data_IF_101544303827
#
_entry.id   IF_101544303827
#
_cell.length_a   1.000
_cell.length_b   1.000
_cell.length_c   1.000
_cell.angle_alpha   90.00
_cell.angle_beta   90.00
_cell.angle_gamma   90.00
#
_symmetry.space_group_name_H-M   'P 1'
#
loop_
_entity.id
_entity.type
_entity.pdbx_description
1 polymer ?
2 non-polymer ?
3 non-polymer ?
4 non-polymer ?
5 water ?
#
# COMPACT_ATOMS: atom_id res chain seq x y z
N UNK A 21 -15.93 4.01 -26.11
CA UNK A 21 -15.70 3.13 -24.97
C UNK A 21 -15.89 3.88 -23.64
N UNK A 22 -16.33 3.16 -22.62
CA UNK A 22 -16.47 3.71 -21.26
C UNK A 22 -15.12 4.17 -20.72
N UNK A 23 -14.07 3.52 -21.20
CA UNK A 23 -12.71 3.75 -20.73
C UNK A 23 -12.07 4.98 -21.39
N UNK A 24 -12.27 5.11 -22.69
CA UNK A 24 -11.84 6.30 -23.42
C UNK A 24 -12.50 7.51 -22.81
N UNK A 25 -13.76 7.35 -22.41
CA UNK A 25 -14.47 8.41 -21.71
C UNK A 25 -13.81 8.64 -20.36
N UNK A 26 -13.46 7.53 -19.70
CA UNK A 26 -12.89 7.59 -18.37
C UNK A 26 -11.54 8.30 -18.36
N UNK A 27 -10.75 8.06 -19.39
CA UNK A 27 -9.45 8.72 -19.51
C UNK A 27 -9.62 10.22 -19.76
N UNK A 28 -10.51 10.57 -20.68
CA UNK A 28 -10.78 11.98 -21.00
C UNK A 28 -11.21 12.76 -19.78
N UNK A 29 -12.18 12.22 -19.05
CA UNK A 29 -12.68 12.86 -17.84
C UNK A 29 -11.57 13.02 -16.81
N UNK A 30 -10.79 11.96 -16.62
CA UNK A 30 -9.71 12.00 -15.64
C UNK A 30 -8.67 13.03 -16.05
N UNK A 31 -8.26 12.95 -17.32
CA UNK A 31 -7.23 13.84 -17.86
C UNK A 31 -7.62 15.32 -17.80
N UNK A 32 -8.92 15.57 -17.97
CA UNK A 32 -9.43 16.94 -18.00
C UNK A 32 -9.73 17.52 -16.61
N UNK A 33 -9.91 16.66 -15.61
CA UNK A 33 -10.30 17.12 -14.29
C UNK A 33 -9.19 17.93 -13.60
N UNK A 34 -9.58 18.89 -12.76
CA UNK A 34 -8.61 19.58 -11.93
C UNK A 34 -8.39 18.72 -10.67
N UNK A 35 -7.16 18.65 -10.20
CA UNK A 35 -6.83 17.79 -9.08
C UNK A 35 -6.77 18.62 -7.83
N UNK A 36 -7.64 18.33 -6.86
CA UNK A 36 -7.66 19.17 -5.66
C UNK A 36 -6.41 18.97 -4.83
N UNK A 37 -6.17 19.88 -3.90
CA UNK A 37 -5.01 19.80 -3.03
C UNK A 37 -5.06 18.52 -2.19
N UNK A 38 -3.91 18.16 -1.66
CA UNK A 38 -3.79 17.00 -0.79
C UNK A 38 -4.66 17.19 0.45
N UNK A 39 -4.73 18.43 0.93
CA UNK A 39 -5.49 18.76 2.12
C UNK A 39 -6.98 18.56 1.88
N UNK A 40 -7.48 19.05 0.76
CA UNK A 40 -8.88 18.87 0.40
C UNK A 40 -9.27 17.40 0.29
N UNK A 41 -8.34 16.58 -0.22
CA UNK A 41 -8.62 15.17 -0.52
C UNK A 41 -8.38 14.29 0.70
N UNK A 42 -7.90 14.90 1.77
CA UNK A 42 -7.68 14.22 3.04
C UNK A 42 -6.60 13.12 3.00
N UNK A 43 -5.80 13.09 1.94
CA UNK A 43 -4.87 11.98 1.76
C UNK A 43 -3.65 12.03 2.69
N UNK A 44 -3.50 13.11 3.45
CA UNK A 44 -2.43 13.18 4.45
C UNK A 44 -2.81 12.57 5.80
N UNK A 45 -4.09 12.21 5.96
CA UNK A 45 -4.60 11.71 7.24
C UNK A 45 -4.40 10.21 7.37
N UNK A 46 -3.85 9.78 8.49
CA UNK A 46 -3.75 8.35 8.74
C UNK A 46 -5.12 7.67 8.82
N UNK A 47 -6.15 8.44 9.15
CA UNK A 47 -7.49 7.86 9.35
C UNK A 47 -8.36 7.88 8.09
N UNK A 48 -7.74 8.24 6.96
CA UNK A 48 -8.37 8.33 5.64
C UNK A 48 -9.22 7.11 5.29
N UNK A 49 -10.35 7.36 4.62
CA UNK A 49 -11.22 6.29 4.16
C UNK A 49 -11.67 6.58 2.74
N UNK A 50 -11.92 5.53 1.96
CA UNK A 50 -12.27 5.71 0.55
C UNK A 50 -13.73 5.34 0.25
N UNK A 51 -14.48 4.94 1.28
CA UNK A 51 -15.82 4.38 1.07
C UNK A 51 -16.75 5.29 0.27
N UNK A 52 -16.59 6.59 0.47
CA UNK A 52 -17.49 7.58 -0.11
C UNK A 52 -16.98 8.11 -1.46
N UNK A 53 -15.82 7.62 -1.89
CA UNK A 53 -15.19 8.09 -3.12
C UNK A 53 -15.53 7.24 -4.32
N UNK A 54 -15.80 7.90 -5.44
CA UNK A 54 -16.00 7.21 -6.71
C UNK A 54 -14.64 6.79 -7.25
N UNK A 55 -14.63 5.89 -8.22
CA UNK A 55 -13.38 5.47 -8.85
C UNK A 55 -12.59 6.65 -9.39
N UNK A 56 -13.27 7.57 -10.06
CA UNK A 56 -12.64 8.77 -10.56
C UNK A 56 -11.97 9.54 -9.43
N UNK A 57 -12.65 9.69 -8.30
CA UNK A 57 -12.05 10.43 -7.18
C UNK A 57 -10.80 9.76 -6.64
N UNK A 58 -10.75 8.43 -6.63
CA UNK A 58 -9.56 7.76 -6.13
C UNK A 58 -8.42 7.97 -7.11
N UNK A 59 -8.76 8.09 -8.40
CA UNK A 59 -7.76 8.36 -9.44
C UNK A 59 -7.16 9.73 -9.27
N UNK A 60 -7.99 10.70 -8.92
CA UNK A 60 -7.53 12.06 -8.65
C UNK A 60 -6.61 12.10 -7.45
N UNK A 61 -7.00 11.38 -6.39
CA UNK A 61 -6.17 11.29 -5.19
C UNK A 61 -4.80 10.71 -5.54
N UNK A 62 -4.79 9.73 -6.41
CA UNK A 62 -3.53 9.07 -6.78
C UNK A 62 -2.63 10.04 -7.55
N UNK A 63 -3.21 10.81 -8.45
CA UNK A 63 -2.45 11.86 -9.14
C UNK A 63 -1.83 12.82 -8.14
N UNK A 64 -2.65 13.27 -7.18
CA UNK A 64 -2.16 14.18 -6.16
C UNK A 64 -1.01 13.57 -5.35
N UNK A 65 -1.07 12.25 -5.11
CA UNK A 65 0.02 11.57 -4.40
C UNK A 65 1.34 11.66 -5.20
N UNK A 66 1.29 11.38 -6.50
CA UNK A 66 2.48 11.50 -7.34
C UNK A 66 2.97 12.95 -7.39
N UNK A 67 2.03 13.87 -7.44
CA UNK A 67 2.35 15.28 -7.58
C UNK A 67 3.07 15.84 -6.36
N UNK A 68 2.50 15.61 -5.18
CA UNK A 68 3.02 16.23 -3.97
C UNK A 68 4.24 15.53 -3.40
N UNK A 69 4.57 14.37 -3.95
CA UNK A 69 5.83 13.72 -3.64
C UNK A 69 6.91 14.17 -4.64
N UNK A 70 6.57 15.17 -5.46
CA UNK A 70 7.48 15.76 -6.44
C UNK A 70 7.87 14.80 -7.55
N UNK A 71 7.11 13.73 -7.70
CA UNK A 71 7.46 12.68 -8.65
C UNK A 71 7.10 13.06 -10.08
N UNK A 72 5.99 13.76 -10.26
CA UNK A 72 5.60 14.19 -11.60
C UNK A 72 6.68 15.14 -12.13
N UNK A 73 7.12 16.04 -11.26
CA UNK A 73 8.18 17.02 -11.58
C UNK A 73 9.56 16.41 -11.85
N UNK A 74 10.08 15.68 -10.86
CA UNK A 74 11.45 15.18 -10.91
C UNK A 74 11.70 14.16 -12.03
N UNK A 75 10.65 13.50 -12.48
CA UNK A 75 10.80 12.42 -13.43
C UNK A 75 10.04 12.68 -14.72
N UNK A 76 9.63 13.93 -14.88
CA UNK A 76 9.07 14.44 -16.14
C UNK A 76 7.90 13.61 -16.67
N UNK A 77 6.93 13.34 -15.81
CA UNK A 77 5.80 12.52 -16.23
C UNK A 77 4.80 13.36 -17.00
N UNK A 78 4.41 12.87 -18.15
CA UNK A 78 3.36 13.48 -18.94
C UNK A 78 2.01 13.16 -18.30
N UNK A 79 1.12 14.14 -18.29
CA UNK A 79 -0.14 14.02 -17.56
C UNK A 79 -0.99 12.86 -18.06
N UNK A 80 -1.18 12.79 -19.36
CA UNK A 80 -2.08 11.78 -19.91
C UNK A 80 -1.50 10.38 -19.72
N UNK A 81 -0.18 10.28 -19.64
CA UNK A 81 0.48 9.00 -19.44
C UNK A 81 0.27 8.50 -17.99
N UNK A 82 0.45 9.39 -17.02
CA UNK A 82 0.18 9.05 -15.62
C UNK A 82 -1.29 8.70 -15.42
N UNK A 83 -2.18 9.49 -16.03
CA UNK A 83 -3.60 9.19 -16.02
C UNK A 83 -3.89 7.81 -16.59
N UNK A 84 -3.37 7.54 -17.79
CA UNK A 84 -3.55 6.25 -18.42
C UNK A 84 -3.01 5.13 -17.52
N UNK A 85 -1.83 5.36 -16.93
CA UNK A 85 -1.23 4.37 -16.06
C UNK A 85 -2.10 4.04 -14.82
N UNK A 86 -2.67 5.07 -14.20
CA UNK A 86 -3.48 4.88 -13.02
C UNK A 86 -4.72 4.08 -13.40
N UNK A 87 -5.31 4.41 -14.53
CA UNK A 87 -6.50 3.71 -15.00
C UNK A 87 -6.20 2.25 -15.37
N UNK A 88 -5.03 1.99 -15.95
CA UNK A 88 -4.63 0.60 -16.22
C UNK A 88 -4.46 -0.20 -14.92
N UNK A 89 -3.80 0.39 -13.94
CA UNK A 89 -3.60 -0.29 -12.67
C UNK A 89 -4.95 -0.63 -12.08
N UNK A 90 -5.82 0.36 -12.01
CA UNK A 90 -7.15 0.16 -11.44
C UNK A 90 -7.90 -0.95 -12.18
N UNK A 91 -7.84 -0.94 -13.50
CA UNK A 91 -8.52 -1.94 -14.32
C UNK A 91 -8.01 -3.37 -14.10
N UNK A 92 -6.75 -3.52 -13.70
CA UNK A 92 -6.15 -4.83 -13.53
C UNK A 92 -6.25 -5.38 -12.12
N UNK A 93 -7.09 -4.74 -11.31
CA UNK A 93 -7.64 -5.37 -10.11
C UNK A 93 -9.04 -5.89 -10.43
N UNK A 94 -9.48 -6.88 -9.66
CA UNK A 94 -10.76 -7.52 -9.89
C UNK A 94 -11.82 -7.05 -8.89
N UNK A 95 -12.86 -6.42 -9.42
CA UNK A 95 -13.96 -5.88 -8.62
C UNK A 95 -14.70 -6.94 -7.81
N UNK A 96 -14.82 -8.14 -8.38
CA UNK A 96 -15.56 -9.23 -7.75
C UNK A 96 -14.86 -9.82 -6.53
N UNK A 97 -13.62 -9.40 -6.29
CA UNK A 97 -12.87 -9.85 -5.15
C UNK A 97 -13.13 -8.86 -4.02
N UNK A 98 -13.61 -9.37 -2.89
CA UNK A 98 -14.19 -8.52 -1.85
C UNK A 98 -13.22 -7.52 -1.24
N UNK A 99 -12.00 -7.94 -0.95
CA UNK A 99 -11.06 -7.06 -0.29
C UNK A 99 -9.86 -6.73 -1.15
N UNK A 100 -9.27 -7.77 -1.74
CA UNK A 100 -8.07 -7.57 -2.57
C UNK A 100 -8.42 -7.04 -3.96
N UNK A 101 -8.76 -5.77 -3.99
CA UNK A 101 -9.17 -5.10 -5.22
C UNK A 101 -8.50 -3.73 -5.28
N UNK A 102 -8.87 -2.92 -6.27
CA UNK A 102 -8.28 -1.61 -6.41
C UNK A 102 -8.35 -0.76 -5.14
N UNK A 103 -9.44 -0.84 -4.38
CA UNK A 103 -9.54 0.03 -3.21
C UNK A 103 -8.51 -0.32 -2.14
N UNK A 104 -8.16 -1.59 -2.03
CA UNK A 104 -7.13 -1.99 -1.08
C UNK A 104 -5.77 -1.46 -1.52
N UNK A 105 -5.50 -1.52 -2.82
CA UNK A 105 -4.26 -1.02 -3.39
C UNK A 105 -4.18 0.48 -3.21
N UNK A 106 -5.28 1.14 -3.50
CA UNK A 106 -5.38 2.60 -3.33
C UNK A 106 -5.14 3.02 -1.90
N UNK A 107 -5.75 2.32 -0.96
CA UNK A 107 -5.54 2.60 0.46
C UNK A 107 -4.10 2.36 0.93
N UNK A 108 -3.47 1.33 0.39
CA UNK A 108 -2.08 1.04 0.72
C UNK A 108 -1.19 2.20 0.27
N UNK A 109 -1.44 2.71 -0.94
CA UNK A 109 -0.69 3.86 -1.45
C UNK A 109 -0.96 5.11 -0.63
N UNK A 110 -2.21 5.32 -0.23
CA UNK A 110 -2.52 6.47 0.60
C UNK A 110 -1.79 6.40 1.93
N UNK A 111 -1.75 5.21 2.52
CA UNK A 111 -1.01 5.06 3.76
C UNK A 111 0.48 5.34 3.53
N UNK A 112 0.99 4.95 2.38
CA UNK A 112 2.40 5.21 2.05
C UNK A 112 2.61 6.72 1.96
N UNK A 113 1.70 7.39 1.29
CA UNK A 113 1.79 8.83 1.13
C UNK A 113 1.71 9.49 2.51
N UNK A 114 0.75 9.05 3.32
CA UNK A 114 0.60 9.60 4.66
C UNK A 114 1.84 9.36 5.52
N UNK A 115 2.42 8.16 5.46
CA UNK A 115 3.62 7.87 6.24
C UNK A 115 4.79 8.73 5.76
N UNK A 116 4.83 9.01 4.46
CA UNK A 116 5.92 9.80 3.93
C UNK A 116 5.81 11.27 4.36
N UNK A 117 4.60 11.81 4.34
CA UNK A 117 4.36 13.21 4.68
C UNK A 117 4.14 13.38 6.16
N UNK A 118 2.94 13.07 6.64
CA UNK A 118 2.61 13.15 8.05
C UNK A 118 3.57 12.36 8.95
N UNK A 119 3.96 11.16 8.50
CA UNK A 119 4.87 10.34 9.27
C UNK A 119 6.32 10.77 9.11
N UNK A 120 6.53 11.76 8.25
CA UNK A 120 7.85 12.37 8.01
C UNK A 120 8.93 11.37 7.58
N UNK A 121 8.52 10.32 6.88
CA UNK A 121 9.47 9.34 6.38
C UNK A 121 10.15 9.82 5.09
N UNK A 122 9.51 10.73 4.37
CA UNK A 122 10.02 11.23 3.09
C UNK A 122 11.46 11.69 3.13
N UNK A 123 11.84 12.33 4.24
CA UNK A 123 13.17 12.90 4.39
C UNK A 123 14.24 11.82 4.51
N UNK A 124 13.84 10.61 4.87
CA UNK A 124 14.79 9.53 5.09
C UNK A 124 15.07 8.73 3.81
N UNK A 125 14.36 9.04 2.72
CA UNK A 125 14.44 8.22 1.51
C UNK A 125 14.86 9.02 0.31
N UNK A 126 15.35 8.36 -0.73
CA UNK A 126 15.70 9.07 -1.96
C UNK A 126 14.45 9.25 -2.80
N UNK A 127 14.52 10.11 -3.82
CA UNK A 127 13.39 10.25 -4.72
C UNK A 127 13.04 8.95 -5.46
N UNK A 128 14.06 8.17 -5.83
CA UNK A 128 13.83 6.93 -6.58
C UNK A 128 13.17 5.87 -5.71
N UNK A 129 13.57 5.82 -4.44
CA UNK A 129 12.96 4.91 -3.47
C UNK A 129 11.49 5.26 -3.22
N UNK A 130 11.18 6.55 -3.23
CA UNK A 130 9.83 7.04 -2.98
C UNK A 130 8.95 6.76 -4.19
N UNK A 131 9.53 6.93 -5.37
CA UNK A 131 8.85 6.63 -6.62
C UNK A 131 8.50 5.16 -6.66
N UNK A 132 9.47 4.33 -6.31
CA UNK A 132 9.29 2.88 -6.34
C UNK A 132 8.24 2.41 -5.34
N UNK A 133 8.25 3.01 -4.15
CA UNK A 133 7.36 2.62 -3.06
C UNK A 133 5.92 2.93 -3.38
N UNK A 134 5.69 4.08 -4.00
CA UNK A 134 4.35 4.49 -4.40
C UNK A 134 3.83 3.58 -5.52
N UNK A 135 4.70 3.26 -6.47
CA UNK A 135 4.29 2.39 -7.57
C UNK A 135 3.99 0.98 -7.03
N UNK A 136 4.90 0.48 -6.22
CA UNK A 136 4.74 -0.82 -5.57
C UNK A 136 3.43 -0.90 -4.75
N UNK A 137 3.20 0.11 -3.90
CA UNK A 137 1.98 0.15 -3.09
C UNK A 137 0.74 0.00 -3.96
N UNK A 138 0.68 0.77 -5.03
CA UNK A 138 -0.47 0.70 -5.93
C UNK A 138 -0.58 -0.60 -6.70
N UNK A 139 0.57 -1.23 -6.95
CA UNK A 139 0.65 -2.36 -7.85
C UNK A 139 0.75 -3.73 -7.14
N UNK A 140 0.93 -3.72 -5.83
CA UNK A 140 1.39 -4.92 -5.10
C UNK A 140 0.43 -6.10 -5.04
N UNK A 141 -0.83 -5.90 -5.38
CA UNK A 141 -1.81 -6.99 -5.38
C UNK A 141 -2.52 -7.16 -6.72
N UNK A 142 -1.96 -6.58 -7.79
CA UNK A 142 -2.56 -6.62 -9.13
C UNK A 142 -3.03 -8.01 -9.55
N UNK A 143 -4.26 -8.07 -10.07
CA UNK A 143 -4.86 -9.30 -10.57
C UNK A 143 -5.04 -10.38 -9.49
N UNK A 144 -5.11 -9.95 -8.24
CA UNK A 144 -5.42 -10.86 -7.14
C UNK A 144 -6.81 -11.48 -7.34
N UNK A 145 -6.96 -12.78 -7.05
CA UNK A 145 -8.24 -13.43 -7.27
C UNK A 145 -8.95 -13.74 -5.94
N UNK A 146 -8.36 -13.32 -4.83
CA UNK A 146 -8.94 -13.56 -3.53
C UNK A 146 -8.16 -14.65 -2.82
N UNK A 147 -8.06 -14.54 -1.50
CA UNK A 147 -7.27 -15.49 -0.71
C UNK A 147 -7.58 -16.97 -0.99
N UNK A 148 -8.84 -17.30 -1.26
CA UNK A 148 -9.22 -18.71 -1.49
C UNK A 148 -8.99 -19.21 -2.92
N UNK A 149 -8.39 -18.37 -3.76
CA UNK A 149 -8.04 -18.75 -5.12
C UNK A 149 -6.55 -19.02 -5.28
N UNK A 150 -6.20 -20.23 -5.72
CA UNK A 150 -4.82 -20.57 -6.02
C UNK A 150 -4.70 -21.60 -7.13
N UNK A 151 -3.94 -21.24 -8.17
CA UNK A 151 -3.74 -22.06 -9.36
C UNK A 151 -2.30 -22.59 -9.37
N UNK A 152 -2.01 -23.50 -10.29
CA UNK A 152 -0.66 -24.06 -10.41
C UNK A 152 -0.08 -23.76 -11.78
N UNK A 153 0.92 -22.90 -11.83
CA UNK A 153 1.64 -22.63 -13.08
C UNK A 153 2.96 -23.39 -13.08
N UNK A 154 3.06 -24.39 -12.21
CA UNK A 154 4.31 -25.10 -12.01
C UNK A 154 4.22 -26.59 -12.30
N UNK A 166 6.93 -16.97 -2.72
CA UNK A 166 6.26 -15.71 -3.03
C UNK A 166 5.69 -15.74 -4.43
N UNK A 167 4.98 -16.81 -4.76
CA UNK A 167 4.47 -17.01 -6.12
C UNK A 167 3.46 -15.96 -6.54
N UNK A 168 2.54 -15.65 -5.64
CA UNK A 168 1.51 -14.67 -5.91
C UNK A 168 2.17 -13.30 -6.15
N UNK A 169 3.13 -12.94 -5.30
CA UNK A 169 3.80 -11.65 -5.41
C UNK A 169 4.63 -11.49 -6.69
N UNK A 170 5.19 -12.59 -7.21
CA UNK A 170 5.86 -12.54 -8.50
C UNK A 170 4.87 -12.22 -9.61
N UNK A 171 3.69 -12.79 -9.52
CA UNK A 171 2.63 -12.49 -10.46
C UNK A 171 2.18 -11.03 -10.38
N UNK A 172 2.06 -10.50 -9.16
CA UNK A 172 1.70 -9.09 -8.99
C UNK A 172 2.76 -8.19 -9.62
N UNK A 173 4.04 -8.50 -9.38
CA UNK A 173 5.09 -7.69 -9.99
C UNK A 173 5.10 -7.79 -11.51
N UNK A 174 4.88 -9.00 -12.02
CA UNK A 174 4.75 -9.21 -13.44
C UNK A 174 3.68 -8.34 -14.06
N UNK A 175 2.53 -8.26 -13.41
CA UNK A 175 1.46 -7.38 -13.88
C UNK A 175 1.93 -5.94 -13.83
N UNK A 176 2.59 -5.55 -12.73
CA UNK A 176 3.11 -4.19 -12.58
C UNK A 176 3.99 -3.82 -13.78
N UNK A 177 4.98 -4.66 -14.06
CA UNK A 177 5.97 -4.46 -15.13
C UNK A 177 5.29 -4.36 -16.49
N UNK A 178 4.32 -5.25 -16.71
CA UNK A 178 3.54 -5.25 -17.95
C UNK A 178 2.84 -3.91 -18.17
N UNK A 179 2.26 -3.36 -17.12
CA UNK A 179 1.54 -2.10 -17.23
C UNK A 179 2.55 -0.99 -17.45
N UNK A 180 3.64 -1.01 -16.69
CA UNK A 180 4.70 -0.02 -16.87
C UNK A 180 5.35 -0.01 -18.28
N UNK A 181 5.23 -1.11 -19.02
CA UNK A 181 5.84 -1.17 -20.35
C UNK A 181 4.83 -1.02 -21.47
N UNK A 182 3.56 -0.88 -21.12
CA UNK A 182 2.48 -0.78 -22.09
C UNK A 182 2.49 0.59 -22.77
N UNK A 183 2.16 0.63 -24.07
CA UNK A 183 2.16 1.88 -24.84
C UNK A 183 1.28 2.94 -24.18
N UNK A 184 1.82 4.15 -24.02
CA UNK A 184 1.08 5.25 -23.44
C UNK A 184 0.98 5.23 -21.92
N UNK A 185 1.52 4.19 -21.29
CA UNK A 185 1.46 4.05 -19.84
C UNK A 185 2.81 4.15 -19.17
N UNK A 186 3.84 4.51 -19.92
CA UNK A 186 5.21 4.44 -19.40
C UNK A 186 5.64 5.62 -18.54
N UNK A 187 5.20 5.63 -17.28
CA UNK A 187 5.49 6.73 -16.37
C UNK A 187 6.94 6.81 -15.93
N UNK A 188 7.71 5.76 -16.20
CA UNK A 188 9.13 5.80 -15.88
C UNK A 188 10.00 6.20 -17.10
N UNK A 189 9.35 6.62 -18.19
CA UNK A 189 10.07 6.92 -19.43
C UNK A 189 11.11 8.03 -19.24
N UNK A 190 10.88 8.89 -18.24
CA UNK A 190 11.76 10.02 -17.99
C UNK A 190 13.03 9.67 -17.25
N UNK A 191 13.08 8.47 -16.66
CA UNK A 191 14.26 8.04 -15.93
C UNK A 191 15.34 7.60 -16.92
N UNK A 192 16.60 7.86 -16.59
CA UNK A 192 17.72 7.26 -17.33
C UNK A 192 17.65 5.74 -17.15
N UNK A 193 18.33 4.99 -18.02
CA UNK A 193 18.32 3.53 -17.89
C UNK A 193 18.83 3.07 -16.52
N UNK A 194 19.86 3.73 -15.98
CA UNK A 194 20.38 3.37 -14.67
C UNK A 194 19.34 3.62 -13.55
N UNK A 195 18.69 4.77 -13.59
CA UNK A 195 17.61 5.06 -12.63
C UNK A 195 16.51 4.04 -12.77
N UNK A 196 16.20 3.70 -14.02
CA UNK A 196 15.13 2.77 -14.33
C UNK A 196 15.40 1.40 -13.73
N UNK A 197 16.62 0.88 -13.91
CA UNK A 197 16.91 -0.44 -13.39
C UNK A 197 16.91 -0.42 -11.87
N UNK A 198 17.41 0.65 -11.30
CA UNK A 198 17.46 0.77 -9.86
C UNK A 198 16.04 0.83 -9.30
N UNK A 199 15.18 1.58 -9.98
CA UNK A 199 13.80 1.74 -9.57
C UNK A 199 13.02 0.44 -9.70
N UNK A 200 13.22 -0.26 -10.81
CA UNK A 200 12.51 -1.51 -11.05
C UNK A 200 12.85 -2.57 -10.00
N UNK A 201 14.09 -2.57 -9.55
CA UNK A 201 14.53 -3.54 -8.54
C UNK A 201 13.95 -3.18 -7.18
N UNK A 202 13.89 -1.90 -6.86
CA UNK A 202 13.22 -1.48 -5.64
C UNK A 202 11.74 -1.85 -5.67
N UNK A 203 11.09 -1.61 -6.81
CA UNK A 203 9.68 -1.95 -6.96
C UNK A 203 9.47 -3.45 -6.76
N UNK A 204 10.39 -4.25 -7.31
CA UNK A 204 10.27 -5.69 -7.24
C UNK A 204 10.42 -6.22 -5.83
N UNK A 205 11.47 -5.78 -5.12
CA UNK A 205 11.68 -6.15 -3.72
C UNK A 205 10.49 -5.71 -2.86
N UNK A 206 9.97 -4.52 -3.14
CA UNK A 206 8.86 -3.97 -2.37
C UNK A 206 7.60 -4.80 -2.53
N UNK A 207 7.31 -5.21 -3.76
CA UNK A 207 6.15 -6.07 -3.98
C UNK A 207 6.37 -7.46 -3.40
N UNK A 208 7.59 -7.99 -3.57
CA UNK A 208 7.91 -9.29 -2.98
C UNK A 208 7.77 -9.26 -1.47
N UNK A 209 8.13 -8.12 -0.87
CA UNK A 209 8.03 -7.93 0.58
C UNK A 209 6.62 -8.03 1.14
N UNK A 210 5.60 -7.82 0.31
CA UNK A 210 4.21 -7.89 0.81
C UNK A 210 3.74 -9.32 1.10
N UNK A 211 4.58 -10.29 0.78
CA UNK A 211 4.37 -11.69 1.17
C UNK A 211 4.62 -11.77 2.68
N UNK A 212 3.58 -12.12 3.43
CA UNK A 212 3.68 -12.10 4.89
C UNK A 212 4.66 -13.13 5.42
N UNK A 213 4.86 -14.22 4.69
CA UNK A 213 5.84 -15.24 5.08
C UNK A 213 7.22 -14.60 5.05
N UNK A 214 7.44 -13.78 4.03
CA UNK A 214 8.69 -13.06 3.89
C UNK A 214 8.88 -12.05 5.03
N UNK A 215 7.81 -11.35 5.37
CA UNK A 215 7.88 -10.35 6.44
C UNK A 215 8.20 -11.01 7.79
N UNK A 216 7.57 -12.14 8.05
CA UNK A 216 7.81 -12.90 9.27
C UNK A 216 9.26 -13.37 9.37
N UNK A 217 9.81 -13.83 8.24
CA UNK A 217 11.20 -14.28 8.20
C UNK A 217 12.21 -13.15 8.41
N UNK A 218 11.83 -11.93 8.04
CA UNK A 218 12.79 -10.83 8.03
C UNK A 218 12.66 -9.84 9.18
N UNK A 219 11.51 -9.84 9.84
CA UNK A 219 11.22 -8.85 10.87
C UNK A 219 12.12 -8.95 12.10
N UNK A 220 12.48 -10.18 12.46
CA UNK A 220 13.38 -10.42 13.59
C UNK A 220 14.61 -9.53 13.54
N UNK A 221 15.29 -9.51 12.40
CA UNK A 221 16.46 -8.65 12.22
C UNK A 221 16.10 -7.19 12.47
N UNK A 222 14.96 -6.77 11.97
CA UNK A 222 14.51 -5.37 12.08
C UNK A 222 14.26 -5.02 13.54
N UNK A 223 13.52 -5.88 14.23
CA UNK A 223 13.20 -5.64 15.63
C UNK A 223 14.45 -5.72 16.48
N UNK A 224 15.27 -6.74 16.25
CA UNK A 224 16.53 -6.91 16.95
C UNK A 224 17.42 -5.70 16.76
N UNK A 225 17.39 -5.11 15.56
CA UNK A 225 18.16 -3.91 15.25
C UNK A 225 17.65 -2.68 15.99
N UNK A 226 16.33 -2.50 16.03
CA UNK A 226 15.74 -1.37 16.73
C UNK A 226 16.01 -1.50 18.23
N UNK A 227 15.89 -2.72 18.73
CA UNK A 227 16.09 -3.03 20.14
C UNK A 227 17.39 -2.46 20.70
N UNK A 228 18.45 -2.47 19.89
CA UNK A 228 19.78 -2.12 20.35
C UNK A 228 20.23 -0.73 19.92
N UNK A 229 19.31 0.05 19.36
CA UNK A 229 19.66 1.32 18.71
C UNK A 229 20.77 1.16 17.68
N UNK A 230 20.80 -0.01 17.04
CA UNK A 230 21.78 -0.29 16.00
C UNK A 230 21.21 -0.01 14.61
N UNK A 231 19.90 0.20 14.54
CA UNK A 231 19.25 0.45 13.26
C UNK A 231 19.74 1.75 12.62
N UNK A 232 20.27 1.63 11.41
CA UNK A 232 20.80 2.77 10.68
C UNK A 232 20.48 2.69 9.19
N UNK A 233 19.85 3.74 8.68
CA UNK A 233 19.32 3.72 7.32
C UNK A 233 20.41 3.88 6.25
N UNK A 234 21.56 4.38 6.66
CA UNK A 234 22.65 4.63 5.72
C UNK A 234 23.23 3.32 5.20
N UNK A 235 23.13 2.27 6.00
CA UNK A 235 23.52 0.93 5.57
C UNK A 235 22.52 0.44 4.53
N UNK A 236 23.00 0.14 3.32
CA UNK A 236 22.19 -0.37 2.21
C UNK A 236 21.27 -1.51 2.62
N UNK A 237 21.81 -2.48 3.35
CA UNK A 237 21.05 -3.68 3.69
C UNK A 237 19.88 -3.37 4.62
N UNK A 238 20.08 -2.40 5.51
CA UNK A 238 19.04 -2.02 6.46
C UNK A 238 18.01 -1.14 5.77
N UNK A 239 18.47 -0.26 4.90
CA UNK A 239 17.59 0.55 4.06
C UNK A 239 16.57 -0.34 3.37
N UNK A 240 17.08 -1.34 2.65
CA UNK A 240 16.23 -2.29 1.95
C UNK A 240 15.29 -3.04 2.89
N UNK A 241 15.79 -3.39 4.08
CA UNK A 241 14.95 -4.07 5.07
C UNK A 241 13.81 -3.13 5.50
N UNK A 242 14.14 -1.86 5.72
CA UNK A 242 13.13 -0.87 6.14
C UNK A 242 12.07 -0.64 5.08
N UNK A 243 12.46 -0.61 3.80
CA UNK A 243 11.50 -0.44 2.72
C UNK A 243 10.52 -1.60 2.73
N UNK A 244 11.03 -2.80 2.99
CA UNK A 244 10.20 -4.00 3.11
C UNK A 244 9.21 -3.88 4.25
N UNK A 245 9.69 -3.48 5.41
CA UNK A 245 8.86 -3.33 6.60
C UNK A 245 7.80 -2.25 6.36
N UNK A 246 8.23 -1.15 5.74
CA UNK A 246 7.31 -0.06 5.43
C UNK A 246 6.16 -0.53 4.53
N UNK A 247 6.48 -1.34 3.51
CA UNK A 247 5.47 -1.89 2.61
C UNK A 247 4.41 -2.70 3.35
N UNK A 248 4.87 -3.57 4.24
CA UNK A 248 3.96 -4.40 5.03
C UNK A 248 3.07 -3.52 5.90
N UNK A 249 3.65 -2.48 6.49
CA UNK A 249 2.92 -1.58 7.38
C UNK A 249 1.76 -0.89 6.67
N UNK A 250 2.02 -0.42 5.45
CA UNK A 250 0.98 0.19 4.63
C UNK A 250 -0.03 -0.84 4.19
N UNK A 251 0.47 -2.01 3.81
CA UNK A 251 -0.34 -3.10 3.30
C UNK A 251 -1.36 -3.49 4.36
N UNK A 252 -0.95 -3.49 5.62
CA UNK A 252 -1.84 -3.95 6.69
C UNK A 252 -2.60 -2.82 7.39
N UNK A 253 -2.45 -1.59 6.88
CA UNK A 253 -2.83 -0.41 7.63
C UNK A 253 -4.34 -0.23 7.90
N UNK A 254 -5.17 -1.05 7.26
CA UNK A 254 -6.60 -1.01 7.58
C UNK A 254 -6.81 -1.33 9.06
N UNK A 255 -5.85 -2.04 9.65
CA UNK A 255 -5.99 -2.51 11.01
C UNK A 255 -5.79 -1.34 11.97
N UNK A 256 -5.32 -0.21 11.44
CA UNK A 256 -5.05 0.96 12.25
C UNK A 256 -6.16 2.01 12.16
N UNK A 257 -7.17 1.75 11.34
CA UNK A 257 -8.21 2.75 11.07
C UNK A 257 -9.17 2.97 12.24
N UNK A 258 -9.85 4.14 12.27
CA UNK A 258 -10.93 4.32 13.25
C UNK A 258 -11.89 3.12 13.24
N UNK A 259 -12.31 2.71 14.43
CA UNK A 259 -13.18 1.53 14.62
C UNK A 259 -14.33 1.30 13.61
N UNK A 260 -15.16 2.34 13.32
CA UNK A 260 -16.22 2.11 12.32
C UNK A 260 -15.67 1.76 10.93
N UNK A 261 -14.51 2.31 10.59
CA UNK A 261 -13.88 1.96 9.33
C UNK A 261 -13.28 0.55 9.39
N UNK A 262 -12.47 0.27 10.42
CA UNK A 262 -11.89 -1.07 10.57
C UNK A 262 -12.95 -2.17 10.58
N UNK A 263 -14.04 -1.95 11.29
CA UNK A 263 -15.14 -2.90 11.29
C UNK A 263 -15.64 -3.20 9.89
N UNK A 264 -15.73 -2.16 9.07
CA UNK A 264 -16.24 -2.35 7.71
C UNK A 264 -15.23 -3.12 6.85
N UNK A 265 -13.96 -2.76 6.99
CA UNK A 265 -12.94 -3.45 6.21
C UNK A 265 -12.87 -4.93 6.61
N UNK A 266 -12.93 -5.20 7.92
CA UNK A 266 -12.93 -6.58 8.41
C UNK A 266 -14.06 -7.36 7.80
N UNK A 267 -15.17 -6.68 7.58
CA UNK A 267 -16.31 -7.31 6.94
C UNK A 267 -15.95 -7.73 5.52
N UNK A 268 -15.21 -6.87 4.82
CA UNK A 268 -14.77 -7.18 3.47
C UNK A 268 -13.83 -8.38 3.50
N UNK A 269 -12.83 -8.36 4.37
CA UNK A 269 -11.90 -9.48 4.37
C UNK A 269 -12.55 -10.80 4.81
N UNK A 270 -13.53 -10.71 5.72
CA UNK A 270 -14.29 -11.89 6.15
C UNK A 270 -15.03 -12.50 4.97
N UNK A 271 -15.65 -11.64 4.16
CA UNK A 271 -16.34 -12.09 2.96
C UNK A 271 -15.38 -12.82 2.01
N UNK A 272 -14.20 -12.26 1.80
CA UNK A 272 -13.23 -12.88 0.92
C UNK A 272 -12.68 -14.17 1.55
N UNK A 273 -12.44 -14.15 2.86
CA UNK A 273 -11.87 -15.32 3.54
C UNK A 273 -12.81 -16.52 3.57
N UNK A 274 -14.10 -16.27 3.79
CA UNK A 274 -15.04 -17.36 4.06
C UNK A 274 -16.13 -17.50 3.00
N UNK A 275 -16.57 -16.37 2.47
CA UNK A 275 -17.72 -16.32 1.57
C UNK A 275 -17.36 -16.33 0.09
N UNK A 276 -16.09 -16.51 -0.24
CA UNK A 276 -15.68 -16.53 -1.64
C UNK A 276 -14.72 -17.70 -1.90
N UNK A 277 -14.70 -18.21 -3.13
CA UNK A 277 -15.57 -17.75 -4.21
C UNK A 277 -14.87 -16.80 -5.17
N UNK A 297 -20.84 -19.67 17.53
CA UNK A 297 -19.86 -18.71 18.04
C UNK A 297 -19.17 -17.97 16.90
N UNK A 298 -19.11 -16.64 17.01
CA UNK A 298 -18.41 -15.83 16.01
C UNK A 298 -16.93 -15.72 16.32
N UNK A 299 -16.12 -16.37 15.49
CA UNK A 299 -14.68 -16.47 15.74
C UNK A 299 -13.91 -15.24 15.27
N UNK A 300 -14.56 -14.36 14.51
CA UNK A 300 -13.86 -13.21 13.93
C UNK A 300 -13.13 -12.32 14.93
N UNK A 301 -13.79 -11.91 16.03
CA UNK A 301 -13.08 -11.02 16.95
C UNK A 301 -11.79 -11.61 17.47
N UNK A 302 -11.83 -12.89 17.81
CA UNK A 302 -10.67 -13.63 18.28
C UNK A 302 -9.56 -13.67 17.23
N UNK A 303 -9.92 -13.97 15.99
CA UNK A 303 -8.96 -13.99 14.89
C UNK A 303 -8.27 -12.63 14.73
N UNK A 304 -9.04 -11.56 14.84
CA UNK A 304 -8.49 -10.22 14.65
C UNK A 304 -7.49 -9.89 15.74
N UNK A 305 -7.82 -10.26 16.98
CA UNK A 305 -6.88 -10.04 18.09
C UNK A 305 -5.58 -10.80 17.82
N UNK A 306 -5.70 -12.03 17.35
CA UNK A 306 -4.54 -12.84 17.02
C UNK A 306 -3.72 -12.27 15.87
N UNK A 307 -4.42 -11.74 14.88
CA UNK A 307 -3.77 -11.07 13.75
C UNK A 307 -3.01 -9.85 14.26
N UNK A 308 -3.68 -9.05 15.10
CA UNK A 308 -3.02 -7.87 15.65
C UNK A 308 -1.79 -8.22 16.49
N UNK A 309 -1.91 -9.24 17.35
CA UNK A 309 -0.79 -9.62 18.21
C UNK A 309 0.37 -10.23 17.44
N UNK A 310 0.06 -11.18 16.56
CA UNK A 310 1.11 -11.92 15.85
C UNK A 310 1.84 -11.09 14.81
N UNK A 311 1.11 -10.22 14.14
CA UNK A 311 1.63 -9.58 12.94
C UNK A 311 1.76 -8.08 13.06
N UNK A 312 0.71 -7.44 13.57
CA UNK A 312 0.57 -5.98 13.46
C UNK A 312 1.25 -5.13 14.53
N UNK A 313 1.03 -5.43 15.81
CA UNK A 313 1.49 -4.51 16.87
C UNK A 313 2.97 -4.18 16.84
N UNK A 314 3.81 -5.20 16.83
CA UNK A 314 5.26 -5.01 16.88
C UNK A 314 5.76 -4.19 15.69
N UNK A 315 5.20 -4.46 14.52
CA UNK A 315 5.55 -3.70 13.33
C UNK A 315 5.28 -2.22 13.53
N UNK A 316 4.07 -1.88 13.97
CA UNK A 316 3.76 -0.46 14.14
C UNK A 316 4.57 0.14 15.29
N UNK A 317 4.84 -0.66 16.32
CA UNK A 317 5.72 -0.26 17.41
C UNK A 317 7.09 0.06 16.84
N UNK A 318 7.66 -0.87 16.09
CA UNK A 318 8.96 -0.66 15.46
C UNK A 318 9.00 0.59 14.60
N UNK A 319 7.94 0.80 13.83
CA UNK A 319 7.87 1.94 12.92
C UNK A 319 7.88 3.28 13.64
N UNK A 320 7.19 3.34 14.78
CA UNK A 320 7.12 4.60 15.53
C UNK A 320 8.49 4.95 16.10
N UNK A 321 9.28 3.94 16.45
CA UNK A 321 10.66 4.17 16.90
C UNK A 321 11.51 4.83 15.81
N UNK A 322 11.37 4.34 14.58
CA UNK A 322 12.06 4.93 13.44
C UNK A 322 11.57 6.36 13.20
N UNK A 323 10.25 6.54 13.33
CA UNK A 323 9.66 7.86 13.17
C UNK A 323 8.48 8.05 14.09
N UNK A 324 8.70 8.85 15.13
CA UNK A 324 7.68 9.11 16.14
C UNK A 324 6.37 9.58 15.52
N UNK A 325 6.44 10.25 14.37
CA UNK A 325 5.25 10.79 13.73
C UNK A 325 4.35 9.73 13.09
N UNK A 326 4.79 8.47 13.12
CA UNK A 326 3.95 7.36 12.66
C UNK A 326 3.12 6.76 13.79
N UNK A 327 3.21 7.37 14.97
CA UNK A 327 2.45 6.93 16.14
C UNK A 327 0.94 6.71 15.93
N UNK A 328 0.26 7.56 15.13
CA UNK A 328 -1.17 7.34 14.93
C UNK A 328 -1.50 5.94 14.40
N UNK A 329 -0.59 5.35 13.61
CA UNK A 329 -0.78 3.97 13.13
C UNK A 329 -0.78 3.00 14.32
N UNK A 330 0.20 3.14 15.19
CA UNK A 330 0.29 2.29 16.38
C UNK A 330 -0.90 2.52 17.32
N UNK A 331 -1.24 3.78 17.52
CA UNK A 331 -2.38 4.13 18.37
C UNK A 331 -3.67 3.53 17.84
N UNK A 332 -3.89 3.70 16.54
CA UNK A 332 -5.06 3.15 15.91
C UNK A 332 -5.12 1.64 16.01
N UNK A 333 -3.98 0.97 15.86
CA UNK A 333 -3.94 -0.48 15.94
C UNK A 333 -4.29 -0.93 17.37
N UNK A 334 -3.76 -0.23 18.37
CA UNK A 334 -4.05 -0.54 19.77
C UNK A 334 -5.51 -0.36 20.13
N UNK A 335 -6.12 0.70 19.61
CA UNK A 335 -7.54 0.93 19.85
C UNK A 335 -8.40 -0.15 19.24
N UNK A 336 -8.02 -0.62 18.05
CA UNK A 336 -8.77 -1.71 17.44
C UNK A 336 -8.61 -3.03 18.19
N UNK A 337 -7.43 -3.28 18.75
CA UNK A 337 -7.25 -4.52 19.52
C UNK A 337 -8.23 -4.53 20.69
N UNK A 338 -8.32 -3.40 21.37
CA UNK A 338 -9.23 -3.22 22.50
C UNK A 338 -10.67 -3.48 22.09
N UNK A 339 -11.07 -2.95 20.94
CA UNK A 339 -12.42 -3.15 20.42
C UNK A 339 -12.71 -4.61 20.08
N UNK A 340 -11.80 -5.24 19.33
CA UNK A 340 -11.99 -6.64 18.94
C UNK A 340 -11.94 -7.55 20.16
N UNK A 341 -11.07 -7.23 21.11
CA UNK A 341 -10.91 -8.06 22.33
C UNK A 341 -12.19 -8.09 23.15
N UNK A 342 -12.79 -6.91 23.35
CA UNK A 342 -14.05 -6.81 24.07
C UNK A 342 -15.12 -7.65 23.39
N UNK A 343 -15.23 -7.54 22.07
CA UNK A 343 -16.17 -8.37 21.34
C UNK A 343 -15.86 -9.83 21.54
N UNK A 344 -14.57 -10.16 21.53
CA UNK A 344 -14.13 -11.54 21.71
C UNK A 344 -14.57 -12.08 23.07
N UNK A 345 -14.49 -11.23 24.09
CA UNK A 345 -14.86 -11.63 25.46
C UNK A 345 -16.36 -11.90 25.61
N UNK A 346 -17.17 -11.36 24.71
CA UNK A 346 -18.60 -11.66 24.71
C UNK A 346 -18.89 -12.85 23.80
N UNK A 347 -17.81 -13.49 23.36
CA UNK A 347 -17.86 -14.65 22.46
C UNK A 347 -18.35 -14.27 21.07
X LIG B 1 -11.71 -10.30 9.44
X LIG B 1 -5.79 -9.44 4.37
X LIG B 1 -3.06 -15.33 5.11
X LIG B 1 -8.50 -7.41 9.06
X LIG B 1 -4.19 -15.56 11.55
X LIG B 1 -2.98 -13.48 11.06
X LIG B 1 -6.72 -14.41 10.44
X LIG B 1 -7.99 -13.85 10.13
X LIG B 1 -5.61 -12.52 9.51
X LIG B 1 -6.91 -8.10 7.40
X LIG B 1 -11.73 -11.78 9.21
X LIG B 1 -5.23 -8.87 5.63
X LIG B 1 -10.50 -12.51 9.61
X LIG B 1 -3.49 -16.61 7.20
X LIG B 1 -1.93 -14.75 7.17
X LIG B 1 -4.26 -15.91 8.27
X LIG B 1 -2.69 -14.11 8.29
X LIG B 1 -6.14 -10.33 7.44
X LIG B 1 -7.67 -9.60 9.04
X LIG B 1 -9.31 -11.99 9.13
X LIG B 1 -6.12 -9.12 6.87
X LIG B 1 -5.57 -13.74 10.15
X LIG B 1 -8.03 -12.59 9.48
X LIG B 1 -6.91 -11.96 9.17
X LIG B 1 -6.92 -10.55 8.50
X LIG B 1 -7.71 -8.37 8.51
X LIG B 1 -2.71 -15.70 6.42
X LIG B 1 -3.42 -15.05 9.08
X LIG B 1 -3.96 -14.46 10.54
X LIG C 1 -2.10 -6.23 0.01
X LIG D 1 -0.89 -9.55 -1.46
#
# INVERSE_FOLDING_TARGET
>A
MGSSHHHHHHSSGLVPRGSHMEETRELQSLAAAVVPSAQTLKITDFSFSDFELSDLETALCTIRMFTDLNLVQNFQMKHEVLCRWILSVKKNYRKNVAYHNWRHAFNTAQCMFAALKAGKIQNKLTDLEILALLIAALSHDLDHRGVNNSYIQRSEHPLAQLYCHSIMEHHHFDQCLMILNSPGNQILSGLSIEEYKTTLKIIKQAILATDLALYIKRRGEFFELIRKNQFNLEDPHQKELFLAMLMTACDLSAITKPWPIQQRIAELVATEFFDQGDRERKELNIEPTDLMNREKKNKIPSMQVGFIDAICLQLYEALTHVSEDCFPLLDGCRKNRQKWQALAEQQ
>B hetero
1 5EO CAA CAB CAC OAD OAE OAF CAG CAH CAI CAJ CAK CAL CAM CAN CAO CAP CAQ NAR NAS OAT CAU CAV CAW CAX CAY CAZ NBA NBB SBC
>C hetero
1 ZN ZN
>D hetero
1 MG MG
#
